data_IF_908489153617
#
_entry.id   IF_908489153617
#
_cell.length_a   1.000
_cell.length_b   1.000
_cell.length_c   1.000
_cell.angle_alpha   90.00
_cell.angle_beta   90.00
_cell.angle_gamma   90.00
#
_symmetry.space_group_name_H-M   'P 1'
#
loop_
_entity.id
_entity.type
_entity.pdbx_description
1 polymer ?
#
# COMPACT_ATOMS: atom_id res chain seq x y z
N UNK A 1 -47.43 12.52 -7.16
CA UNK A 1 -46.29 11.84 -6.53
C UNK A 1 -45.14 10.84 -7.25
N UNK A 2 -44.93 11.15 -8.24
CA UNK A 2 -44.33 10.34 -9.73
C UNK A 2 -43.27 10.87 -9.98
N UNK A 3 -42.70 12.31 -9.28
CA UNK A 3 -41.58 12.93 -9.54
C UNK A 3 -40.48 13.11 -8.79
N UNK A 4 -40.74 12.94 -7.44
CA UNK A 4 -39.83 12.45 -6.19
C UNK A 4 -38.59 10.93 -6.94
N UNK A 5 -39.53 9.55 -7.08
CA UNK A 5 -39.62 8.54 -6.77
C UNK A 5 -38.56 8.63 -8.04
N UNK A 6 -38.19 8.93 -9.57
CA UNK A 6 -37.93 9.11 -10.68
C UNK A 6 -36.17 10.15 -10.24
N UNK A 7 -36.03 11.14 -9.36
CA UNK A 7 -34.78 11.77 -9.24
C UNK A 7 -34.02 10.83 -8.22
N UNK A 8 -34.90 10.01 -6.97
CA UNK A 8 -34.10 9.48 -6.46
C UNK A 8 -33.42 8.11 -6.72
N UNK A 9 -34.17 7.46 -7.84
CA UNK A 9 -34.08 6.89 -8.50
C UNK A 9 -32.66 6.50 -9.69
N UNK A 10 -32.59 7.92 -9.99
CA UNK A 10 -31.11 8.48 -10.88
C UNK A 10 -30.03 8.59 -10.09
N UNK A 11 -30.30 9.18 -8.72
CA UNK A 11 -29.31 9.52 -7.52
C UNK A 11 -28.98 8.25 -7.06
N UNK A 12 -30.09 7.07 -6.83
CA UNK A 12 -29.36 6.03 -6.38
C UNK A 12 -28.72 4.97 -7.45
N UNK A 13 -28.88 5.25 -9.11
CA UNK A 13 -28.23 4.83 -10.06
C UNK A 13 -26.34 5.59 -10.10
N UNK A 14 -26.31 6.51 -10.16
CA UNK A 14 -25.26 7.02 -10.13
C UNK A 14 -24.22 6.94 -8.70
N UNK A 15 -24.82 6.92 -7.62
CA UNK A 15 -24.01 6.12 -6.59
C UNK A 15 -23.47 4.76 -7.22
N UNK A 16 -24.23 3.69 -7.29
CA UNK A 16 -24.28 2.96 -7.60
C UNK A 16 -22.78 2.43 -8.90
N UNK A 17 -23.22 3.27 -10.11
CA UNK A 17 -22.07 3.45 -10.64
C UNK A 17 -20.75 3.92 -10.51
N UNK A 18 -20.74 5.18 -9.29
CA UNK A 18 -19.71 5.24 -8.85
C UNK A 18 -18.86 4.28 -7.71
N UNK A 19 -19.91 3.34 -7.50
CA UNK A 19 -18.99 2.82 -6.39
C UNK A 19 -18.18 0.93 -7.47
N UNK A 20 -19.00 1.20 -8.55
CA UNK A 20 -18.82 -0.08 -9.45
C UNK A 20 -17.51 0.53 -10.42
N UNK A 21 -17.59 1.63 -10.53
CA UNK A 21 -16.24 2.57 -10.75
C UNK A 21 -14.91 2.36 -10.20
N UNK A 22 -14.92 2.36 -8.93
CA UNK A 22 -13.94 1.86 -7.77
C UNK A 22 -13.72 0.67 -7.27
N UNK A 23 -14.55 -0.43 -7.39
CA UNK A 23 -14.26 -1.82 -6.94
C UNK A 23 -13.76 -1.87 -8.87
N UNK A 24 -14.08 -1.51 -9.79
CA UNK A 24 -12.76 -2.06 -10.81
C UNK A 24 -11.67 -1.77 -11.24
N UNK A 25 -11.77 -0.12 -10.79
CA UNK A 25 -9.91 0.45 -10.56
C UNK A 25 -9.50 -0.45 -9.64
N UNK A 26 -10.46 -0.62 -7.82
CA UNK A 26 -9.50 -1.52 -7.04
C UNK A 26 -9.28 -3.07 -7.64
N UNK A 27 -9.97 -3.56 -8.53
CA UNK A 27 -9.31 -5.29 -8.84
C UNK A 27 -8.09 -4.81 -9.75
N UNK A 28 -7.98 -3.60 -10.45
CA UNK A 28 -6.63 -3.61 -11.29
C UNK A 28 -5.16 -3.50 -10.69
N UNK A 29 -5.28 -3.03 -9.26
CA UNK A 29 -4.20 -2.96 -8.39
C UNK A 29 -3.78 -4.23 -7.74
N UNK A 30 -5.04 -5.23 -7.29
CA UNK A 30 -5.40 -6.79 -6.91
C UNK A 30 -4.45 -7.27 -7.62
N UNK A 31 -3.44 -8.30 -7.37
CA UNK A 31 -3.11 -9.82 -7.78
C UNK A 31 -4.03 -10.45 -7.42
N UNK A 32 -4.25 -10.68 -9.01
CA UNK A 32 -6.11 -11.84 -9.37
C UNK A 32 -6.99 -11.44 -9.29
N UNK A 33 -7.12 -10.03 -8.07
CA UNK A 33 -8.49 -9.14 -8.32
C UNK A 33 -9.19 -9.24 -9.90
N UNK A 34 -8.68 -9.68 -11.20
CA UNK A 34 -10.17 -9.10 -12.05
C UNK A 34 -10.91 -10.54 -11.94
N UNK A 35 -10.64 -11.44 -11.39
CA UNK A 35 -11.21 -12.91 -11.57
C UNK A 35 -11.95 -13.37 -10.11
N UNK A 36 -11.79 -12.35 -9.27
CA UNK A 36 -12.05 -12.44 -7.49
C UNK A 36 -13.34 -12.01 -7.73
N UNK A 37 -14.72 -12.09 -6.57
CA UNK A 37 -15.88 -12.10 -6.52
C UNK A 37 -15.16 -10.90 -5.16
N UNK A 38 -16.71 -9.92 -4.88
CA UNK A 38 -16.21 -8.56 -4.34
C UNK A 38 -16.12 -8.99 -2.78
N UNK A 39 -15.96 -9.75 -2.32
CA UNK A 39 -15.95 -9.93 -0.93
C UNK A 39 -14.51 -10.45 -0.87
N UNK A 40 -13.92 -11.83 -1.84
CA UNK A 40 -12.56 -12.55 -1.89
C UNK A 40 -11.63 -11.05 -2.11
N UNK A 41 -11.87 -10.44 -3.34
CA UNK A 41 -11.31 -9.08 -3.35
C UNK A 41 -10.84 -8.16 -2.07
N UNK A 42 -12.40 -7.62 -2.22
CA UNK A 42 -11.93 -6.98 -0.28
C UNK A 42 -11.21 -7.80 0.68
N UNK A 43 -10.92 -8.60 0.74
CA UNK A 43 -10.08 -9.57 1.55
C UNK A 43 -8.92 -9.81 1.27
N UNK A 44 -8.52 -9.74 0.14
CA UNK A 44 -7.19 -9.46 -0.47
C UNK A 44 -6.42 -8.61 -0.43
N UNK A 45 -6.76 -7.12 -1.08
CA UNK A 45 -6.93 -6.21 -0.42
C UNK A 45 -6.49 -5.75 0.87
N UNK A 46 -6.96 -6.48 2.08
CA UNK A 46 -6.58 -5.65 3.15
C UNK A 46 -5.11 -7.10 3.42
N UNK A 47 -5.07 -8.28 2.72
CA UNK A 47 -3.80 -9.06 3.19
C UNK A 47 -2.51 -8.38 2.45
N UNK A 48 -2.73 -7.84 0.59
CA UNK A 48 -2.04 -7.40 -0.05
C UNK A 48 -1.47 -6.03 0.46
N UNK A 49 -2.15 -4.92 1.48
CA UNK A 49 -1.60 -3.85 1.83
C UNK A 49 -0.67 -4.25 3.01
N UNK A 50 -1.05 -5.34 4.01
CA UNK A 50 -0.33 -5.66 5.09
C UNK A 50 1.08 -5.94 4.57
N UNK A 51 0.97 -7.17 3.25
CA UNK A 51 2.19 -7.39 2.46
C UNK A 51 3.10 -6.37 1.97
N UNK A 52 2.70 -5.07 1.69
CA UNK A 52 3.26 -3.84 1.05
C UNK A 52 3.97 -3.20 2.23
N UNK A 53 3.34 -3.02 3.31
CA UNK A 53 3.78 -2.29 4.87
C UNK A 53 4.89 -3.63 5.21
N UNK A 54 4.67 -5.01 4.87
CA UNK A 54 5.74 -5.51 5.40
C UNK A 54 7.06 -5.72 4.77
N UNK A 55 7.14 -5.43 3.38
CA UNK A 55 7.93 -5.20 2.41
C UNK A 55 9.34 -3.75 2.84
N UNK A 56 8.31 -2.81 2.62
CA UNK A 56 8.67 -1.57 3.15
C UNK A 56 9.39 -1.22 4.56
N UNK A 57 8.74 -2.13 5.39
CA UNK A 57 9.74 -2.35 6.64
C UNK A 57 10.90 -2.96 6.76
N UNK A 58 11.06 -4.13 5.97
CA UNK A 58 12.21 -4.92 5.50
C UNK A 58 13.07 -4.09 4.80
N UNK A 59 12.66 -2.70 3.81
CA UNK A 59 13.90 -2.19 3.05
C UNK A 59 14.49 -1.00 4.31
N UNK A 60 13.34 -0.63 4.42
CA UNK A 60 13.79 0.52 5.86
C UNK A 60 14.85 -0.27 6.72
N UNK A 61 14.83 -1.37 7.08
CA UNK A 61 15.68 -1.90 8.63
C UNK A 61 17.14 -2.14 7.52
N UNK A 62 16.79 -2.51 6.36
CA UNK A 62 18.37 -2.79 5.50
C UNK A 62 18.80 -1.75 5.01
N UNK A 63 18.24 -0.48 4.70
CA UNK A 63 18.51 0.60 4.62
C UNK A 63 19.46 1.64 6.09
N UNK A 64 18.91 1.21 7.32
CA UNK A 64 19.30 1.26 8.22
C UNK A 64 20.47 0.55 8.44
N UNK A 65 20.81 -0.29 8.49
CA UNK A 65 21.85 -1.19 8.83
C UNK A 65 23.17 -1.15 8.02
N UNK A 66 22.55 -0.49 6.57
CA UNK A 66 24.02 -0.41 5.54
C UNK A 66 24.58 1.10 6.22
N UNK A 67 23.63 1.99 6.39
CA UNK A 67 24.42 2.99 6.56
C UNK A 67 24.82 2.95 7.93
N UNK A 68 24.40 2.05 9.04
CA UNK A 68 25.04 1.42 10.61
C UNK A 68 26.48 1.22 10.26
N UNK A 69 26.49 0.13 9.62
CA UNK A 69 27.94 -0.57 9.17
C UNK A 69 28.69 0.36 8.15
N UNK A 70 28.49 1.59 7.21
CA UNK A 70 29.46 2.60 7.04
C UNK A 70 29.62 3.35 7.90
N UNK A 71 28.94 4.07 8.84
CA UNK A 71 29.19 4.77 10.23
C UNK A 71 30.06 4.01 11.05
N UNK A 72 30.04 3.23 11.08
CA UNK A 72 31.02 2.24 12.35
C UNK A 72 32.36 1.63 11.96
N UNK A 73 32.17 1.23 10.50
CA UNK A 73 33.86 1.45 9.58
C UNK A 73 34.47 3.39 9.18
N UNK A 74 33.40 3.97 9.38
CA UNK A 74 34.26 5.97 9.36
C UNK A 74 34.47 5.57 10.81
N UNK A 75 33.84 5.14 11.66
CA UNK A 75 34.56 4.87 13.20
C UNK A 75 35.23 4.50 13.78
N UNK A 76 35.29 3.31 13.26
CA UNK A 76 36.92 2.70 13.21
C UNK A 76 38.09 2.93 12.13
N UNK A 77 38.35 3.33 11.38
CA UNK A 77 39.11 4.62 10.97
C UNK A 77 39.42 5.84 11.23
N UNK A 78 38.42 6.49 11.87
CA UNK A 78 38.93 7.53 12.69
C UNK A 78 39.71 7.55 14.30
N UNK A 79 38.81 6.39 15.28
CA UNK A 79 39.80 5.90 15.90
C UNK A 79 40.94 5.26 16.09
N UNK A 80 41.13 4.12 14.84
CA UNK A 80 42.68 4.10 14.09
C UNK A 80 43.44 5.15 14.27
N UNK A 81 42.89 6.35 13.73
CA UNK A 81 43.59 8.06 13.49
C UNK A 81 44.14 8.00 14.83
N UNK A 82 43.26 8.39 15.48
CA UNK A 82 43.25 9.44 17.26
C UNK A 82 44.16 8.48 17.59
N UNK A 83 44.60 7.11 17.84
CA UNK A 83 45.47 5.91 18.85
C UNK A 83 46.60 6.71 17.91
N UNK A 84 47.32 7.00 17.02
CA UNK A 84 48.44 6.87 16.37
C UNK A 84 49.50 7.98 15.87
N UNK A 85 48.31 8.91 16.91
CA UNK A 85 48.99 10.21 17.14
C UNK A 85 49.09 10.64 18.41
#
# INVERSE_FOLDING_TARGET
MKRLSRCKSIAARERRRKITEKTQELGKLVPGGPKMNTAEMLNVVANYVKFLQAQVGILQVMGTLSKNLASNHLSIYVISCDVLL
#
